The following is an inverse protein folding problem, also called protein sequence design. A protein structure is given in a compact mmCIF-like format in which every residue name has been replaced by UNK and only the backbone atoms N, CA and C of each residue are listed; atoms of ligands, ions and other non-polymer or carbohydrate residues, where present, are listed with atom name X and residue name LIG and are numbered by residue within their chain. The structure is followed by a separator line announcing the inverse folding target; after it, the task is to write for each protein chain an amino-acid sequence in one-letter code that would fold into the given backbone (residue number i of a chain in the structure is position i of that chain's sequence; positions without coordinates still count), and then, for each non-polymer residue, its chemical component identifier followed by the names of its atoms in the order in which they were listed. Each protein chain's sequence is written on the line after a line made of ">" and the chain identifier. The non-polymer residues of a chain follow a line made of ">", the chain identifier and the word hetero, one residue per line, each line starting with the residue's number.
data_IF_094046092480
#
_entry.id   IF_094046092480
#
_cell.length_a   1.000
_cell.length_b   1.000
_cell.length_c   1.000
_cell.angle_alpha   90.00
_cell.angle_beta   90.00
_cell.angle_gamma   90.00
#
_symmetry.space_group_name_H-M   'P 1'
#
loop_
_entity.id
_entity.type
_entity.pdbx_description
1 polymer ?
#
# COMPACT_ATOMS: atom_id res chain seq x y z
N UNK A 1 30.85 -1.58 -1.91
CA UNK A 1 30.08 -2.46 -2.02
C UNK A 1 28.48 -2.13 -0.48
N UNK A 2 28.92 -1.40 0.97
CA UNK A 2 28.73 -1.00 1.92
C UNK A 2 27.45 -0.29 1.87
N UNK A 3 27.63 1.32 0.56
CA UNK A 3 26.85 2.26 0.54
C UNK A 3 25.80 2.05 0.01
N UNK A 4 25.77 1.24 -1.47
CA UNK A 4 24.44 1.08 -1.57
C UNK A 4 23.77 -0.05 -1.36
N UNK A 5 23.75 -0.83 -0.33
CA UNK A 5 23.53 -1.54 0.92
C UNK A 5 22.72 -0.62 2.11
N UNK A 6 23.07 0.24 2.47
CA UNK A 6 22.61 1.21 3.00
C UNK A 6 21.75 2.21 2.83
N UNK A 7 21.82 2.28 1.17
CA UNK A 7 20.73 3.30 0.49
C UNK A 7 19.10 2.09 0.31
N UNK A 8 19.69 1.20 -0.38
CA UNK A 8 18.65 0.01 -0.25
C UNK A 8 17.77 -0.36 0.93
N UNK A 9 18.65 -0.22 2.07
CA UNK A 9 17.87 -0.59 3.10
C UNK A 9 16.93 0.74 3.58
N UNK A 10 17.60 1.94 3.30
CA UNK A 10 17.02 3.03 3.81
C UNK A 10 15.83 2.97 2.47
N UNK A 11 15.25 2.84 1.90
CA UNK A 11 14.48 2.99 0.77
C UNK A 11 13.80 1.85 1.47
N UNK A 12 13.78 0.68 1.68
CA UNK A 12 12.72 -0.33 2.29
C UNK A 12 12.41 0.34 3.36
N UNK A 13 12.95 0.88 4.65
CA UNK A 13 12.25 1.90 5.57
C UNK A 13 11.57 3.15 5.14
N UNK A 14 12.07 3.55 3.69
CA UNK A 14 10.55 4.80 3.80
C UNK A 14 9.57 3.93 2.70
N UNK A 15 9.52 2.82 2.03
CA UNK A 15 8.46 2.45 1.65
C UNK A 15 7.74 2.11 2.76
N UNK A 16 8.15 1.10 3.64
CA UNK A 16 7.14 0.78 4.45
C UNK A 16 6.74 1.75 5.60
N UNK A 17 7.57 3.03 5.90
CA UNK A 17 6.93 4.22 6.37
C UNK A 17 5.57 4.46 5.83
N UNK A 18 6.06 5.02 3.84
CA UNK A 18 5.37 5.58 3.44
C UNK A 18 3.70 4.53 3.22
N UNK A 19 3.68 2.88 3.14
CA UNK A 19 2.52 1.90 3.33
C UNK A 19 1.91 2.04 4.66
N UNK A 20 2.61 2.44 5.90
CA UNK A 20 2.09 2.58 7.51
C UNK A 20 1.59 3.51 7.17
N UNK A 21 1.79 4.78 6.90
CA UNK A 21 0.77 6.27 6.82
C UNK A 21 -0.06 6.53 5.74
N UNK A 22 0.05 5.75 4.66
CA UNK A 22 -0.89 6.14 4.01
C UNK A 22 -2.09 4.99 3.61
N UNK A 23 -2.09 3.96 4.23
CA UNK A 23 -2.84 3.16 4.26
C UNK A 23 -3.68 3.33 5.33
N UNK A 24 -3.66 3.76 6.30
CA UNK A 24 -4.64 4.68 7.53
C UNK A 24 -5.08 5.79 6.58
N UNK A 25 -4.92 6.61 6.19
CA UNK A 25 -5.16 7.80 4.97
C UNK A 25 -6.48 7.55 4.35
N UNK A 26 -5.96 6.45 3.66
CA UNK A 26 -7.15 6.29 2.12
C UNK A 26 -7.76 4.56 3.11
N UNK A 27 -7.88 4.14 4.41
CA UNK A 27 -8.80 3.36 5.11
C UNK A 27 -10.32 4.78 5.56
N UNK A 28 -9.52 5.55 6.35
CA UNK A 28 -10.31 6.80 6.53
C UNK A 28 -11.42 7.69 5.83
N UNK A 29 -10.63 7.91 4.55
CA UNK A 29 -11.24 8.40 3.26
C UNK A 29 -12.42 7.39 2.38
N UNK A 30 -12.04 6.05 2.33
CA UNK A 30 -13.09 5.48 2.03
C UNK A 30 -14.19 5.15 3.13
N UNK A 31 -14.11 5.06 4.13
CA UNK A 31 -15.26 4.97 5.70
C UNK A 31 -16.17 6.55 5.67
N UNK A 32 -15.09 7.67 5.67
CA UNK A 32 -16.33 9.05 4.66
C UNK A 32 -16.88 8.86 3.73
N UNK A 33 -16.35 8.39 2.56
CA UNK A 33 -17.28 8.64 1.26
C UNK A 33 -18.36 7.42 1.25
N UNK A 34 -18.39 6.20 2.16
CA UNK A 34 -18.93 4.99 2.58
C UNK A 34 -19.92 5.89 3.49
N UNK A 35 -19.81 6.17 4.36
CA UNK A 35 -20.45 6.67 5.31
C UNK A 35 -21.59 8.50 4.92
N UNK A 36 -21.04 8.93 4.16
CA UNK A 36 -21.96 10.09 3.25
C UNK A 36 -22.58 9.58 2.20
N UNK A 37 -22.85 8.18 2.00
CA UNK A 37 -24.11 7.57 1.20
C UNK A 37 -25.27 7.90 1.94
N UNK A 38 -26.07 8.37 1.02
CA UNK A 38 -27.69 8.68 0.97
C UNK A 38 -28.25 7.65 0.66
N UNK A 39 -29.04 7.34 1.14
CA UNK A 39 -30.34 6.17 0.43
C UNK A 39 -30.93 6.92 -0.75
N UNK A 40 -31.24 6.91 -2.00
CA UNK A 40 -31.82 7.55 -2.98
C UNK A 40 -33.41 6.67 -2.63
N UNK A 41 -34.07 7.90 -2.51
CA UNK A 41 -35.41 8.14 -1.98
C UNK A 41 -36.43 7.07 -3.20
N UNK A 42 -36.41 6.99 -4.60
CA UNK A 42 -37.03 6.66 -4.99
C UNK A 42 -36.32 4.90 -5.63
N UNK A 43 -35.33 4.50 -4.64
CA UNK A 43 -34.42 3.21 -5.18
C UNK A 43 -34.07 3.13 -6.43
N UNK A 44 -33.84 3.78 -7.54
CA UNK A 44 -33.22 4.06 -8.26
C UNK A 44 -31.79 4.24 -8.40
N UNK A 45 -30.72 3.22 -8.19
CA UNK A 45 -29.31 3.34 -8.09
C UNK A 45 -29.09 3.77 -9.42
N UNK A 46 -28.89 4.91 -9.37
CA UNK A 46 -27.83 5.57 -10.97
C UNK A 46 -26.68 4.36 -11.16
N UNK A 47 -26.28 3.93 -12.25
CA UNK A 47 -25.06 3.20 -12.44
C UNK A 47 -23.85 3.91 -11.75
N UNK A 48 -23.50 4.81 -11.93
CA UNK A 48 -22.88 5.82 -11.27
C UNK A 48 -22.22 5.73 -9.83
N UNK A 49 -23.47 5.83 -9.26
CA UNK A 49 -23.22 5.32 -7.70
C UNK A 49 -23.15 4.04 -7.63
N UNK A 50 -23.29 3.35 -7.63
CA UNK A 50 -22.65 1.59 -7.61
C UNK A 50 -21.15 1.46 -7.55
N UNK A 51 -20.59 2.11 -8.81
CA UNK A 51 -19.64 1.97 -9.49
C UNK A 51 -18.70 3.03 -8.13
N UNK A 52 -18.99 3.97 -7.58
CA UNK A 52 -18.33 4.96 -6.40
C UNK A 52 -17.96 3.68 -5.17
N UNK A 53 -19.13 3.61 -4.80
CA UNK A 53 -19.45 2.78 -4.20
C UNK A 53 -18.53 1.10 -3.87
N UNK A 54 -18.41 0.91 -5.24
CA UNK A 54 -17.62 -0.80 -5.35
C UNK A 54 -16.13 -0.05 -5.07
N UNK A 55 -15.80 0.44 -5.84
CA UNK A 55 -14.34 1.70 -5.71
C UNK A 55 -13.93 2.08 -4.22
N UNK A 56 -14.94 2.64 -3.72
CA UNK A 56 -14.54 3.04 -2.40
C UNK A 56 -14.62 1.69 -1.69
N UNK A 57 -15.39 0.37 -1.53
CA UNK A 57 -14.97 -0.86 -0.93
C UNK A 57 -13.77 -1.68 -0.98
N UNK A 58 -13.15 -0.97 -2.28
CA UNK A 58 -11.74 -1.86 -3.29
C UNK A 58 -11.01 -0.95 -2.50
N UNK A 59 -11.35 0.81 -2.59
CA UNK A 59 -10.05 0.93 -1.84
C UNK A 59 -9.70 1.18 0.21
N UNK A 60 -11.01 0.20 0.37
CA UNK A 60 -11.09 0.06 1.87
C UNK A 60 -10.37 -1.36 2.15
N UNK A 61 -10.34 -2.15 1.38
CA UNK A 61 -9.62 -3.12 1.28
C UNK A 61 -8.14 -3.15 1.24
N UNK A 62 -7.79 -2.29 0.15
CA UNK A 62 -6.38 -2.04 -0.51
C UNK A 62 -5.85 -1.24 0.79
N UNK A 63 -5.94 -0.54 1.48
CA UNK A 63 -5.72 0.40 2.34
C UNK A 63 -5.57 -0.59 3.77
N UNK A 64 -5.93 -1.81 3.92
CA UNK A 64 -6.14 -2.65 5.06
C UNK A 64 -5.04 -3.11 4.99
N UNK A 65 -4.78 -3.73 3.33
CA UNK A 65 -3.36 -4.54 3.16
C UNK A 65 -2.09 -3.77 2.91
N UNK A 66 -2.22 -2.40 2.76
CA UNK A 66 -1.41 -1.81 2.58
C UNK A 66 -0.44 -1.39 3.90
N UNK A 67 -1.59 -0.95 4.63
CA UNK A 67 -1.04 -0.86 6.41
C UNK A 67 -0.60 -2.15 7.11
N UNK A 68 -1.00 -3.20 6.91
CA UNK A 68 -0.31 -4.53 6.78
C UNK A 68 1.17 -4.78 6.48
N UNK A 69 1.30 -4.39 4.94
CA UNK A 69 2.31 -4.07 4.34
C UNK A 69 3.45 -3.27 5.07
N UNK A 70 2.97 -2.14 5.26
CA UNK A 70 3.94 -1.05 6.11
C UNK A 70 4.40 -1.72 7.19
N UNK A 71 3.64 -2.54 8.78
CA UNK A 71 4.12 -3.06 9.12
C UNK A 71 5.17 -4.10 9.15
N UNK A 72 4.58 -5.36 8.49
CA UNK A 72 5.44 -6.17 8.35
C UNK A 72 6.99 -5.52 7.46
N UNK A 73 7.13 -5.35 6.48
CA UNK A 73 8.16 -4.29 6.14
C UNK A 73 8.97 -3.55 7.06
N UNK A 74 8.93 -2.97 7.88
CA UNK A 74 9.04 -2.34 9.17
C UNK A 74 10.10 -3.18 10.29
N UNK A 75 8.62 -3.78 10.37
CA UNK A 75 9.67 -5.53 11.33
C UNK A 75 10.02 -6.30 11.03
N UNK A 76 9.84 -6.90 9.61
CA UNK A 76 11.45 -7.46 9.17
C UNK A 76 12.59 -7.03 8.81
N UNK A 77 12.48 -5.55 9.20
CA UNK A 77 13.79 -4.86 9.08
C UNK A 77 14.39 -4.28 10.69
N UNK A 78 13.03 -4.37 11.08
CA UNK A 78 13.41 -4.04 12.36
C UNK A 78 13.77 -5.55 13.54
N UNK A 79 13.69 -6.86 13.33
CA UNK A 79 13.73 -7.82 13.87
C UNK A 79 14.67 -9.15 12.69
N UNK A 80 15.03 -8.36 12.16
CA UNK A 80 15.92 -8.96 10.50
C UNK A 80 15.49 -10.24 10.34
N UNK A 81 14.15 -10.30 10.29
CA UNK A 81 13.68 -11.18 10.00
C UNK A 81 12.87 -11.54 8.05
N UNK A 82 13.93 -11.90 7.52
CA UNK A 82 13.93 -12.18 5.71
C UNK A 82 12.39 -12.64 5.40
N UNK A 83 11.55 -13.52 6.19
CA UNK A 83 10.39 -14.46 5.20
C UNK A 83 9.20 -12.83 6.09
N UNK A 84 9.16 -12.30 6.75
CA UNK A 84 7.94 -11.15 7.23
C UNK A 84 8.56 -10.10 6.63
N UNK A 85 9.88 -9.63 6.05
CA UNK A 85 9.85 -8.22 5.22
C UNK A 85 9.58 -9.25 3.46
N UNK A 86 9.59 -10.13 3.75
CA UNK A 86 9.24 -10.71 1.67
C UNK A 86 8.14 -10.42 1.72
N UNK A 87 7.17 -11.34 2.93
CA UNK A 87 5.66 -10.78 2.96
C UNK A 87 5.02 -9.77 2.83
N UNK A 88 5.61 -8.93 3.69
CA UNK A 88 5.38 -7.43 3.85
C UNK A 88 5.64 -6.72 1.87
N UNK A 89 6.76 -6.89 1.60
CA UNK A 89 7.25 -6.81 0.28
C UNK A 89 5.95 -7.01 -0.79
N UNK A 90 6.03 -8.63 -0.84
CA UNK A 90 4.82 -8.92 -1.79
C UNK A 90 3.38 -8.29 -1.57
N UNK A 91 2.93 -8.15 -0.44
CA UNK A 91 1.88 -7.73 -0.23
C UNK A 91 1.93 -5.97 -0.43
N UNK A 92 3.01 -5.54 -0.49
CA UNK A 92 3.20 -4.43 -0.83
C UNK A 92 2.93 -4.00 -2.09
N UNK A 93 2.71 -4.67 -3.44
CA UNK A 93 2.91 -4.82 -4.49
C UNK A 93 1.21 -4.89 -5.86
N UNK A 94 0.87 -4.40 -4.42
CA UNK A 94 -1.05 -4.01 -4.84
C UNK A 94 -0.70 -2.86 -6.07
N UNK A 95 -0.23 -3.67 -7.11
CA UNK A 95 -0.16 -2.98 -8.24
C UNK A 95 -1.42 -2.09 -8.52
N UNK A 96 -1.45 -0.46 -8.67
CA UNK A 96 -1.58 0.53 -7.77
C UNK A 96 -3.02 0.11 -6.71
N UNK A 97 -3.14 1.09 -5.98
CA UNK A 97 -4.81 1.38 -5.42
C UNK A 97 -5.39 2.02 -6.93
N UNK A 98 -5.88 1.19 -7.24
CA UNK A 98 -6.56 1.54 -8.35
C UNK A 98 -6.89 2.72 -8.85
N UNK A 99 -5.81 3.47 -9.29
CA UNK A 99 -5.36 4.48 -10.24
C UNK A 99 -6.29 5.69 -9.51
N UNK A 100 -6.19 6.26 -8.79
CA UNK A 100 -6.24 7.54 -8.08
C UNK A 100 -5.33 8.30 -8.64
N UNK A 101 -5.49 9.16 -9.71
CA UNK A 101 -5.15 10.69 -10.09
C UNK A 101 -4.00 11.03 -10.37
N UNK A 102 -2.38 10.24 -10.63
CA UNK A 102 -1.40 10.61 -11.26
C UNK A 102 -0.34 9.15 -11.44
N UNK A 103 0.08 9.29 -12.37
CA UNK A 103 1.10 8.57 -13.46
C UNK A 103 2.44 8.21 -12.57
N UNK A 104 2.98 9.19 -11.92
CA UNK A 104 4.38 9.52 -10.96
C UNK A 104 4.10 8.17 -9.64
N UNK A 105 3.01 8.37 -9.02
CA UNK A 105 3.03 7.61 -7.60
C UNK A 105 3.25 6.04 -8.13
N UNK A 106 2.71 5.49 -9.10
CA UNK A 106 3.15 4.28 -9.11
C UNK A 106 4.68 4.02 -9.71
N UNK A 107 5.14 4.94 -10.40
CA UNK A 107 6.52 4.73 -10.77
C UNK A 107 7.55 4.69 -9.43
N UNK A 108 7.17 5.47 -8.22
CA UNK A 108 8.13 5.55 -7.30
C UNK A 108 7.91 4.45 -6.60
N UNK A 109 6.36 3.89 -6.20
CA UNK A 109 6.22 2.75 -5.58
C UNK A 109 7.03 1.30 -6.24
N UNK A 110 6.59 1.27 -7.58
CA UNK A 110 7.79 -0.03 -8.42
C UNK A 110 8.97 -0.01 -8.05
N UNK A 111 9.39 1.27 -8.41
CA UNK A 111 11.52 1.81 -8.19
C UNK A 111 11.66 0.89 -6.61
N UNK A 112 10.86 1.27 -5.50
CA UNK A 112 10.86 1.50 -4.06
C UNK A 112 11.00 -0.10 -3.96
N UNK A 113 10.18 -1.11 -4.21
CA UNK A 113 9.77 -2.55 -4.25
C UNK A 113 11.28 -2.88 -5.03
N UNK A 114 11.79 -2.73 -5.95
CA UNK A 114 12.71 -3.44 -6.91
C UNK A 114 14.01 -3.12 -5.97
N UNK A 115 14.47 -2.11 -4.86
CA UNK A 115 14.94 -1.93 -4.01
C UNK A 115 15.02 -2.52 -2.74
N UNK A 116 14.06 -2.56 -2.68
CA UNK A 116 13.46 -3.53 -1.45
C UNK A 116 13.78 -4.83 -1.57
N UNK A 117 13.68 -5.81 -3.02
CA UNK A 117 13.62 -7.26 -3.22
C UNK A 117 15.05 -7.14 -3.30
N UNK A 118 16.14 -5.87 -3.69
CA UNK A 118 17.26 -6.28 -4.12
C UNK A 118 17.87 -5.91 -2.59
N UNK A 119 17.55 -5.19 -1.39
CA UNK A 119 18.20 -5.49 -0.25
C UNK A 119 17.57 -6.80 0.63
N UNK A 120 16.41 -7.67 0.07
CA UNK A 120 16.17 -8.38 0.99
C UNK A 120 16.89 -9.35 0.95
N UNK A 121 17.11 -9.89 -0.87
CA UNK A 121 18.72 -11.09 -1.94
C UNK A 121 20.09 -10.64 -0.96
N UNK A 122 20.16 -9.36 -0.47
CA UNK A 122 21.44 -9.50 -0.21
C UNK A 122 21.82 -9.67 1.67
N UNK A 123 20.82 -9.75 2.48
CA UNK A 123 21.28 -10.09 3.60
C UNK A 123 20.27 -11.40 3.90
N UNK A 124 19.13 -11.98 3.38
CA UNK A 124 18.92 -13.11 3.60
C UNK A 124 19.06 -14.24 2.38
N UNK A 125 19.60 -15.29 1.97
CA UNK A 125 19.57 -16.11 1.51
C UNK A 125 18.55 -17.22 1.21
#
# INVERSE_FOLDING_TARGET
>A
MCAKQCDDRAVSIVLGAWNLISGPCWFLLSVYFISQRKKPEDGTIVSYEKFWYVFCMIVFVAAIIHTLSGVLLLFGVWKDYGGVFLVGMVISNFLPIVLVLTIIIPIIQVFCVFRALNYWRSNWP
#
